data_IF_696993209766
#
_entry.id   IF_696993209766
#
_cell.length_a   1.000
_cell.length_b   1.000
_cell.length_c   1.000
_cell.angle_alpha   90.00
_cell.angle_beta   90.00
_cell.angle_gamma   90.00
#
_symmetry.space_group_name_H-M   'P 1'
#
loop_
_entity.id
_entity.type
_entity.pdbx_description
1 polymer ?
#
# COMPACT_ATOMS: atom_id res chain seq x y z
N UNK A 1 18.44 -40.17 36.38
CA UNK A 1 19.50 -38.86 36.44
C UNK A 1 19.90 -38.41 34.80
N UNK A 2 18.88 -37.82 34.26
CA UNK A 2 19.37 -37.59 32.51
C UNK A 2 21.01 -37.48 32.35
N UNK A 3 21.80 -37.76 31.79
CA UNK A 3 22.98 -36.88 31.63
C UNK A 3 23.13 -35.92 30.23
N UNK A 4 23.61 -34.71 30.86
CA UNK A 4 24.17 -33.86 30.00
C UNK A 4 24.14 -34.08 28.20
N UNK A 5 25.36 -35.33 28.34
CA UNK A 5 25.61 -35.61 26.92
C UNK A 5 23.94 -36.08 26.01
N UNK A 6 23.49 -36.41 26.58
CA UNK A 6 21.95 -37.47 26.40
C UNK A 6 21.33 -36.14 26.01
N UNK A 7 21.31 -34.95 26.74
CA UNK A 7 20.30 -33.87 26.36
C UNK A 7 20.94 -33.15 24.97
N UNK A 8 22.10 -32.87 25.02
CA UNK A 8 22.67 -31.89 24.24
C UNK A 8 22.71 -32.83 22.90
N UNK A 9 23.07 -33.96 22.47
CA UNK A 9 22.03 -35.40 21.68
C UNK A 9 21.00 -35.12 21.10
N UNK A 10 20.11 -35.23 22.01
CA UNK A 10 18.87 -35.08 21.94
C UNK A 10 18.11 -33.96 21.23
N UNK A 11 18.85 -32.49 21.49
CA UNK A 11 18.58 -31.26 21.41
C UNK A 11 19.42 -31.05 20.25
N UNK A 12 20.36 -31.68 19.37
CA UNK A 12 20.87 -31.44 17.92
C UNK A 12 20.10 -32.58 17.12
N UNK A 13 19.77 -33.91 17.77
CA UNK A 13 18.85 -34.67 16.68
C UNK A 13 17.41 -33.83 16.20
N UNK A 14 16.96 -32.69 17.03
CA UNK A 14 16.25 -32.06 17.08
C UNK A 14 16.09 -30.89 15.90
N UNK A 15 17.64 -30.39 16.19
CA UNK A 15 18.14 -29.10 15.05
C UNK A 15 18.08 -29.68 14.08
N UNK A 16 18.74 -31.10 13.80
CA UNK A 16 18.73 -31.49 12.39
C UNK A 16 17.52 -31.98 11.68
N UNK A 17 16.42 -32.79 12.29
CA UNK A 17 14.97 -32.77 12.06
C UNK A 17 14.43 -31.28 11.36
N UNK A 18 14.62 -30.23 12.38
CA UNK A 18 14.02 -29.42 11.56
C UNK A 18 14.77 -28.71 10.58
N UNK A 19 15.62 -28.81 10.45
CA UNK A 19 16.71 -28.29 9.20
C UNK A 19 16.32 -29.25 7.64
N UNK A 20 15.98 -30.13 7.94
CA UNK A 20 15.09 -30.79 7.15
C UNK A 20 13.90 -31.23 6.42
N UNK A 21 13.23 -30.87 8.07
CA UNK A 21 11.64 -29.68 7.58
C UNK A 21 11.40 -28.62 6.49
N UNK A 22 13.06 -28.07 6.77
CA UNK A 22 12.53 -26.62 5.94
C UNK A 22 13.45 -27.09 4.71
N UNK A 23 14.18 -28.00 4.50
CA UNK A 23 13.85 -28.19 2.97
C UNK A 23 13.18 -28.81 1.89
N UNK A 24 11.82 -29.16 2.30
CA UNK A 24 11.11 -30.04 1.42
C UNK A 24 10.11 -28.95 1.21
N UNK A 25 10.50 -27.73 1.55
CA UNK A 25 9.20 -26.73 1.25
C UNK A 25 9.50 -26.14 -0.48
N UNK A 26 10.67 -26.91 -1.39
CA UNK A 26 10.74 -26.24 -2.64
C UNK A 26 10.04 -27.30 -4.18
N UNK A 27 8.81 -27.19 -3.69
CA UNK A 27 7.99 -27.88 -5.22
C UNK A 27 7.65 -26.31 -5.65
N UNK A 28 8.32 -26.18 -6.91
CA UNK A 28 7.73 -25.23 -7.72
C UNK A 28 6.59 -25.70 -8.05
N UNK A 29 5.50 -25.07 -7.70
CA UNK A 29 3.92 -25.34 -8.54
C UNK A 29 4.31 -24.48 -9.74
N UNK A 30 4.56 -24.66 -10.87
CA UNK A 30 4.61 -24.02 -12.01
C UNK A 30 3.02 -23.71 -12.24
N UNK A 31 2.97 -21.83 -11.95
CA UNK A 31 1.77 -22.07 -12.22
C UNK A 31 1.58 -21.87 -13.87
N UNK A 32 0.83 -22.47 -14.28
CA UNK A 32 0.14 -22.87 -15.85
C UNK A 32 -0.09 -21.32 -16.42
N UNK A 33 0.46 -21.24 -17.04
CA UNK A 33 0.53 -19.67 -17.78
C UNK A 33 -0.44 -19.86 -18.79
N UNK A 34 -1.95 -19.85 -17.89
CA UNK A 34 -3.25 -19.46 -18.92
C UNK A 34 -2.61 -18.34 -20.28
N UNK A 35 -1.75 -18.37 -20.99
CA UNK A 35 -2.10 -17.32 -22.16
C UNK A 35 -3.75 -17.57 -22.63
N UNK A 36 -4.24 -16.68 -21.56
CA UNK A 36 -5.59 -15.94 -22.54
C UNK A 36 -4.87 -15.06 -23.35
N UNK A 37 -5.12 -15.29 -24.42
CA UNK A 37 -5.33 -14.36 -25.45
C UNK A 37 -6.16 -13.01 -25.27
N UNK A 38 -5.36 -12.12 -24.52
CA UNK A 38 -6.68 -10.66 -24.08
C UNK A 38 -6.47 -10.00 -25.64
N UNK A 39 -7.78 -10.23 -25.90
CA UNK A 39 -8.36 -9.24 -27.38
C UNK A 39 -8.35 -7.69 -26.72
N UNK A 40 -8.44 -6.95 -27.46
CA UNK A 40 -8.70 -5.65 -27.71
C UNK A 40 -10.09 -5.24 -27.44
N UNK A 41 -10.58 -5.73 -26.00
CA UNK A 41 -11.34 -5.34 -25.51
C UNK A 41 -11.84 -3.84 -24.62
N UNK A 42 -12.66 -2.81 -25.81
CA UNK A 42 -12.23 -1.56 -24.84
C UNK A 42 -12.64 -1.31 -23.59
N UNK A 43 -11.45 -1.22 -22.87
CA UNK A 43 -11.23 -1.06 -21.52
C UNK A 43 -12.10 0.41 -21.53
N UNK A 44 -13.19 0.79 -21.35
CA UNK A 44 -13.71 1.90 -20.52
C UNK A 44 -13.19 2.00 -19.22
N UNK A 45 -12.38 2.60 -18.29
CA UNK A 45 -11.91 2.77 -17.44
C UNK A 45 -12.86 3.38 -17.05
N UNK A 46 -13.81 2.97 -16.53
CA UNK A 46 -14.71 3.46 -15.30
C UNK A 46 -13.95 4.31 -14.21
N UNK A 47 -13.86 5.38 -14.87
CA UNK A 47 -13.61 6.42 -13.04
C UNK A 47 -14.50 6.72 -12.14
N UNK A 48 -14.13 6.15 -10.93
CA UNK A 48 -14.87 6.09 -9.64
C UNK A 48 -14.42 7.25 -9.14
N UNK A 49 -15.55 8.21 -8.39
CA UNK A 49 -15.12 9.16 -7.65
C UNK A 49 -14.04 9.08 -6.22
N UNK A 50 -14.59 7.91 -5.62
CA UNK A 50 -13.35 7.76 -4.44
C UNK A 50 -12.27 6.18 -4.95
N UNK A 51 -11.49 6.19 -4.68
CA UNK A 51 -9.97 5.15 -4.50
C UNK A 51 -9.64 5.09 -2.96
N UNK A 52 -8.97 3.63 -2.97
CA UNK A 52 -8.05 3.54 -2.03
C UNK A 52 -6.95 3.31 -2.42
N UNK A 53 -5.61 3.76 -1.71
CA UNK A 53 -4.42 3.12 -1.85
C UNK A 53 -4.02 2.59 -0.64
N UNK A 54 -3.41 1.23 -1.01
CA UNK A 54 -2.34 0.92 0.41
C UNK A 54 -1.11 1.22 0.71
N UNK A 55 -1.35 1.49 1.94
CA UNK A 55 0.58 1.29 2.20
C UNK A 55 1.63 0.17 2.68
N UNK A 56 2.72 0.48 2.91
CA UNK A 56 3.36 -1.13 3.28
C UNK A 56 3.05 -1.15 4.59
N UNK A 57 2.17 -0.02 5.64
CA UNK A 57 1.71 -0.50 6.73
C UNK A 57 0.35 -1.05 6.32
N UNK A 58 0.04 -2.22 6.66
CA UNK A 58 -1.10 -3.52 6.51
C UNK A 58 -2.72 -2.72 6.93
N UNK A 59 -2.04 -1.87 8.06
CA UNK A 59 -3.26 -1.30 8.60
C UNK A 59 -3.94 -0.07 8.54
N UNK A 60 -2.94 0.63 7.31
CA UNK A 60 -3.27 1.79 6.87
C UNK A 60 -3.52 2.19 5.17
N UNK A 61 -4.53 2.94 4.65
CA UNK A 61 -4.35 3.22 3.68
C UNK A 61 -4.87 4.82 3.25
N UNK A 62 -4.94 5.32 2.47
CA UNK A 62 -5.40 6.86 1.40
C UNK A 62 -6.31 5.91 0.96
N UNK A 63 -7.45 7.10 1.39
CA UNK A 63 -8.59 6.81 0.83
C UNK A 63 -8.29 8.63 -0.63
N UNK A 64 -8.24 8.42 -1.70
CA UNK A 64 -8.62 9.32 -2.32
C UNK A 64 -10.61 9.88 -2.89
N UNK A 65 -10.43 11.37 -3.04
CA UNK A 65 -11.50 11.68 -3.75
C UNK A 65 -10.97 12.57 -5.56
N UNK A 66 -11.07 11.54 -6.25
CA UNK A 66 -10.77 11.44 -7.08
C UNK A 66 -11.01 12.49 -8.16
N UNK A 67 -12.05 13.19 -8.01
CA UNK A 67 -12.31 14.43 -8.77
C UNK A 67 -11.60 15.42 -8.21
N UNK A 68 -11.12 15.61 -6.98
CA UNK A 68 -10.77 17.24 -6.54
C UNK A 68 -9.49 17.03 -5.35
N UNK A 69 -9.01 15.76 -5.36
CA UNK A 69 -8.04 15.63 -4.65
C UNK A 69 -7.64 15.77 -2.91
N UNK A 70 -9.06 15.83 -2.48
CA UNK A 70 -9.25 15.77 -1.15
C UNK A 70 -8.66 14.28 -1.10
N UNK A 71 -8.24 13.71 0.51
CA UNK A 71 -7.60 13.02 0.91
C UNK A 71 -7.89 12.39 2.76
N UNK A 72 -8.12 11.40 2.73
CA UNK A 72 -7.75 10.70 3.95
C UNK A 72 -6.94 9.60 3.97
N UNK A 73 -6.12 9.43 5.81
CA UNK A 73 -5.59 8.69 6.42
C UNK A 73 -6.65 7.60 6.59
N UNK A 74 -7.21 6.24 6.31
CA UNK A 74 -8.06 5.72 6.38
C UNK A 74 -6.97 3.94 7.59
N UNK A 75 -7.62 4.34 8.99
CA UNK A 75 -6.65 2.80 9.64
C UNK A 75 -7.77 1.93 10.04
N UNK A 76 -7.69 0.77 9.57
CA UNK A 76 -8.79 -0.06 10.16
C UNK A 76 -7.78 -0.74 11.45
N UNK A 77 -8.27 -1.74 12.55
CA UNK A 77 -7.85 -2.65 13.63
C UNK A 77 -8.87 -3.74 13.85
N UNK A 78 -8.09 -4.96 14.56
CA UNK A 78 -9.14 -5.91 15.04
C UNK A 78 -9.01 -5.68 16.85
N UNK A 79 -8.31 -4.89 16.96
CA UNK A 79 -8.20 -4.37 18.70
C UNK A 79 -9.52 -3.46 19.01
N UNK A 80 -10.05 -3.08 18.00
CA UNK A 80 -11.38 -2.45 18.64
C UNK A 80 -11.49 -0.87 18.09
N UNK A 81 -12.94 0.04 18.25
CA UNK A 81 -12.51 0.82 17.16
C UNK A 81 -12.01 1.95 18.02
N UNK A 82 -11.34 2.28 18.99
CA UNK A 82 -10.55 2.76 19.47
C UNK A 82 -9.08 3.23 18.42
N UNK A 83 -8.81 2.21 17.79
CA UNK A 83 -8.06 1.87 16.66
C UNK A 83 -8.41 2.49 15.22
N UNK A 84 -9.80 2.61 14.87
CA UNK A 84 -10.12 2.73 13.64
C UNK A 84 -10.32 4.38 13.89
N UNK A 85 -9.98 4.44 12.17
CA UNK A 85 -10.85 6.31 11.88
C UNK A 85 -10.34 6.37 10.62
N UNK A 86 -10.70 7.42 10.57
CA UNK A 86 -10.76 8.52 8.94
C UNK A 86 -10.31 9.30 9.36
N UNK A 87 -9.20 10.30 8.81
CA UNK A 87 -8.87 11.64 9.21
C UNK A 87 -8.68 11.91 7.99
N UNK A 88 -8.85 13.81 7.50
CA UNK A 88 -8.28 14.05 6.57
C UNK A 88 -6.93 14.54 6.71
N UNK A 89 -6.11 14.64 5.41
CA UNK A 89 -5.16 14.58 4.92
C UNK A 89 -4.99 16.27 4.54
N UNK A 90 -6.28 16.71 4.03
CA UNK A 90 -6.30 17.85 3.64
C UNK A 90 -7.98 18.05 3.32
N UNK A 91 -8.19 19.29 3.63
CA UNK A 91 -9.47 19.73 3.89
C UNK A 91 -10.02 20.84 2.45
N UNK A 92 -8.89 21.33 1.96
CA UNK A 92 -9.28 21.62 1.04
C UNK A 92 -8.93 21.23 -0.62
N UNK A 93 -9.87 21.62 -1.54
CA UNK A 93 -10.15 20.69 -2.95
C UNK A 93 -8.64 21.43 -3.46
N UNK A 94 -8.20 20.62 -4.42
CA UNK A 94 -6.93 20.98 -5.07
C UNK A 94 -7.57 20.87 -6.76
N UNK A 95 -8.84 20.61 -6.89
CA UNK A 95 -9.90 21.20 -8.24
C UNK A 95 -11.01 22.05 -7.50
N UNK A 96 -11.28 22.82 -8.71
CA UNK A 96 -12.18 23.60 -8.69
C UNK A 96 -13.83 22.87 -9.38
N UNK A 97 -13.13 22.18 -10.33
CA UNK A 97 -14.37 20.71 -10.93
C UNK A 97 -14.33 19.53 -10.42
N UNK A 98 -15.48 18.83 -11.07
CA UNK A 98 -15.67 17.17 -10.15
C UNK A 98 -15.28 16.23 -10.63
N UNK A 99 -14.08 16.06 -12.08
CA UNK A 99 -14.25 15.42 -12.76
C UNK A 99 -13.60 13.97 -12.43
N UNK A 100 -14.36 12.91 -12.61
CA UNK A 100 -14.09 11.76 -11.79
C UNK A 100 -13.04 10.95 -12.44
N UNK A 101 -12.15 11.10 -11.53
CA UNK A 101 -11.05 10.47 -12.22
C UNK A 101 -9.41 11.11 -12.44
N UNK A 102 -9.84 12.75 -12.31
CA UNK A 102 -8.57 13.50 -12.10
C UNK A 102 -7.51 12.98 -11.78
N UNK A 103 -8.12 12.44 -10.22
CA UNK A 103 -6.71 12.52 -9.34
C UNK A 103 -6.09 11.02 -9.44
N UNK A 104 -5.01 10.30 -9.24
CA UNK A 104 -4.14 9.38 -9.10
C UNK A 104 -3.63 9.69 -7.81
N UNK A 105 -3.17 8.41 -6.45
CA UNK A 105 -1.91 8.75 -6.12
C UNK A 105 -0.82 7.41 -6.79
N UNK A 106 0.50 7.67 -6.98
CA UNK A 106 1.38 6.37 -7.35
C UNK A 106 2.28 6.13 -5.45
N UNK A 107 2.83 4.97 -5.57
CA UNK A 107 3.08 4.71 -4.35
C UNK A 107 4.38 5.32 -4.63
N UNK A 108 5.23 5.63 -3.72
CA UNK A 108 6.77 5.77 -3.15
C UNK A 108 7.25 4.21 -2.77
N UNK A 109 8.58 4.18 -2.96
CA UNK A 109 9.35 3.08 -1.96
C UNK A 109 9.65 3.45 -0.76
N UNK A 110 9.07 4.53 -0.40
CA UNK A 110 8.73 4.93 0.93
C UNK A 110 7.35 5.12 1.68
N UNK A 111 7.29 3.86 2.30
CA UNK A 111 5.22 4.16 2.90
C UNK A 111 4.97 5.21 2.94
N UNK A 112 5.55 6.73 3.50
CA UNK A 112 5.05 7.54 4.03
C UNK A 112 4.28 8.14 2.92
N UNK A 113 5.19 7.74 1.55
CA UNK A 113 5.27 8.85 0.70
C UNK A 113 4.50 8.57 -0.71
N UNK A 114 3.06 9.62 -1.19
CA UNK A 114 3.07 8.97 -2.29
C UNK A 114 3.30 9.94 -3.40
N UNK A 115 3.41 10.13 -4.50
CA UNK A 115 2.99 11.28 -5.58
C UNK A 115 1.56 11.05 -6.22
N UNK A 116 0.42 12.19 -5.88
CA UNK A 116 -0.16 12.68 -6.73
C UNK A 116 0.06 13.48 -7.84
N UNK A 117 -1.37 12.90 -8.83
CA UNK A 117 -1.14 13.27 -10.41
C UNK A 117 -2.29 13.70 -10.75
N UNK A 118 -2.63 15.27 -10.57
CA UNK A 118 -3.59 15.49 -11.60
C UNK A 118 -3.31 14.87 -13.05
N UNK A 119 -4.40 14.04 -13.30
CA UNK A 119 -3.95 14.01 -15.40
C UNK A 119 -4.89 14.52 -16.04
N UNK A 120 -5.31 15.60 -15.41
CA UNK A 120 -6.16 17.08 -16.43
C UNK A 120 -4.92 18.07 -17.14
N UNK A 121 -4.50 18.64 -16.11
CA UNK A 121 -3.33 19.50 -15.84
C UNK A 121 -2.33 19.13 -15.74
N UNK A 122 -1.34 18.02 -15.30
CA UNK A 122 -0.53 17.47 -15.03
C UNK A 122 0.40 18.60 -14.04
N UNK A 123 -0.21 18.64 -12.91
CA UNK A 123 0.30 19.02 -11.70
C UNK A 123 0.82 17.87 -10.64
N UNK A 124 1.41 18.19 -9.94
CA UNK A 124 1.93 16.90 -8.82
C UNK A 124 2.03 17.49 -7.79
N UNK A 125 2.01 16.70 -6.56
CA UNK A 125 2.10 16.31 -5.28
C UNK A 125 3.14 15.98 -4.96
N UNK A 126 3.55 16.23 -3.06
CA UNK A 126 4.18 15.20 -2.57
C UNK A 126 3.24 14.79 -1.33
N UNK A 127 2.67 13.62 -1.17
CA UNK A 127 1.96 13.23 -0.66
C UNK A 127 2.52 12.32 0.91
N UNK A 128 2.61 12.75 2.16
CA UNK A 128 3.05 12.62 3.12
C UNK A 128 1.52 12.33 4.01
N UNK A 129 1.47 10.67 4.70
CA UNK A 129 1.06 10.34 5.72
C UNK A 129 2.19 10.21 6.63
N UNK A 130 1.48 9.72 8.29
CA UNK A 130 2.18 9.93 9.56
C UNK A 130 1.03 9.54 10.61
N UNK A 131 1.54 8.57 11.64
CA UNK A 131 0.63 8.28 12.64
C UNK A 131 0.37 9.87 13.48
N UNK A 132 1.45 10.86 13.34
CA UNK A 132 1.25 11.83 14.24
C UNK A 132 0.71 12.97 13.15
N UNK A 133 0.19 13.45 13.21
CA UNK A 133 -0.92 14.33 12.52
C UNK A 133 0.03 15.91 11.94
N UNK A 134 1.07 16.08 12.69
CA UNK A 134 1.72 17.20 12.34
C UNK A 134 2.36 17.07 11.52
N UNK A 135 2.65 15.59 10.81
CA UNK A 135 4.22 14.90 10.47
C UNK A 135 2.95 15.08 8.85
N UNK A 136 1.98 15.01 8.42
CA UNK A 136 1.71 15.25 7.38
C UNK A 136 1.55 16.13 6.78
N UNK A 137 1.47 16.29 5.29
CA UNK A 137 1.88 16.81 4.37
C UNK A 137 1.30 16.83 3.29
N UNK A 138 0.37 17.94 2.09
CA UNK A 138 0.52 17.94 0.88
C UNK A 138 1.01 19.03 0.32
N UNK A 139 2.35 18.48 -0.50
CA UNK A 139 3.07 19.60 -0.63
C UNK A 139 3.12 19.99 -2.39
N UNK A 140 3.21 21.12 -3.28
CA UNK A 140 3.01 20.94 -4.21
C UNK A 140 4.91 21.02 -5.11
N UNK A 141 4.75 19.88 -6.06
CA UNK A 141 5.92 19.78 -6.66
C UNK A 141 6.47 20.88 -7.63
N UNK A 142 6.97 21.64 -7.09
CA UNK A 142 6.96 23.18 -8.50
C UNK A 142 8.32 22.24 -9.72
N UNK A 143 7.34 22.51 -10.95
CA UNK A 143 7.47 22.63 -12.52
C UNK A 143 8.89 22.79 -12.39
N UNK A 144 9.80 22.68 -13.44
CA UNK A 144 10.92 23.57 -13.50
C UNK A 144 10.61 24.01 -15.19
N UNK A 145 10.95 25.54 -15.19
CA UNK A 145 10.75 26.06 -16.35
C UNK A 145 12.04 25.66 -17.18
N UNK A 146 12.73 24.77 -18.04
CA UNK A 146 13.96 25.09 -18.60
C UNK A 146 13.82 25.67 -19.76
#
# INVERSE_FOLDING_TARGET
MWNLESLIMLMKQLSLMLLILLSVGFTNCENATSTEKEQPKDEQTMFFPFKLYPTDNMWTFIKLDTRNGKMWQVQFSVKGDDYRFEIPLNTTALATDSTNGRYELYPTQNMFNFVLLDKVEGATWQVQWSTEPENQAIIPIKQSTF
#
